data_IF_985536674922
#
_entry.id   IF_985536674922
#
_cell.length_a   1.000
_cell.length_b   1.000
_cell.length_c   1.000
_cell.angle_alpha   90.00
_cell.angle_beta   90.00
_cell.angle_gamma   90.00
#
_symmetry.space_group_name_H-M   'P 1'
#
loop_
_entity.id
_entity.type
_entity.pdbx_description
1 polymer ?
#
# COMPACT_ATOMS: atom_id res chain seq x y z
N UNK A 1 -14.65 -0.89 -46.77
CA UNK A 1 -13.23 -2.27 -46.04
C UNK A 1 -14.05 -3.26 -46.14
N UNK A 2 -13.49 -4.32 -46.26
CA UNK A 2 -14.26 -5.58 -45.99
C UNK A 2 -14.53 -6.27 -44.79
N UNK A 3 -15.40 -7.14 -44.34
CA UNK A 3 -15.93 -7.22 -43.34
C UNK A 3 -15.22 -8.46 -42.69
N UNK A 4 -14.16 -8.85 -43.65
CA UNK A 4 -12.78 -10.13 -43.28
C UNK A 4 -11.92 -9.75 -42.51
N UNK A 5 -11.77 -8.11 -42.76
CA UNK A 5 -10.42 -7.16 -42.61
C UNK A 5 -10.58 -6.82 -40.58
N UNK A 6 -12.06 -6.45 -40.23
CA UNK A 6 -12.24 -5.77 -39.19
C UNK A 6 -12.45 -7.38 -38.22
N UNK A 7 -12.84 -8.49 -38.71
CA UNK A 7 -12.52 -9.81 -37.77
C UNK A 7 -11.00 -10.67 -37.59
N UNK A 8 -10.14 -10.39 -38.66
CA UNK A 8 -8.93 -10.36 -38.30
C UNK A 8 -8.36 -9.69 -37.55
N UNK A 9 -8.24 -8.07 -37.47
CA UNK A 9 -8.19 -6.95 -36.52
C UNK A 9 -8.38 -7.23 -34.88
N UNK A 10 -10.00 -7.98 -34.63
CA UNK A 10 -10.47 -8.39 -33.25
C UNK A 10 -9.38 -9.32 -33.19
N UNK A 11 -9.09 -10.57 -33.72
CA UNK A 11 -8.48 -11.54 -33.36
C UNK A 11 -6.77 -11.21 -32.86
N UNK A 12 -6.35 -10.35 -33.89
CA UNK A 12 -5.02 -9.85 -33.26
C UNK A 12 -4.92 -9.22 -31.89
N UNK A 13 -5.87 -7.94 -31.73
CA UNK A 13 -6.58 -7.76 -30.74
C UNK A 13 -6.66 -8.24 -29.56
N UNK A 14 -7.55 -9.46 -29.16
CA UNK A 14 -7.79 -10.66 -28.21
C UNK A 14 -6.46 -11.11 -27.72
N UNK A 15 -5.53 -11.46 -28.71
CA UNK A 15 -4.09 -12.13 -28.39
C UNK A 15 -3.40 -11.30 -28.03
N UNK A 16 -3.20 -9.87 -28.27
CA UNK A 16 -2.52 -8.82 -27.53
C UNK A 16 -2.75 -9.04 -25.92
N UNK A 17 -3.88 -8.78 -26.14
CA UNK A 17 -4.36 -8.63 -24.90
C UNK A 17 -4.33 -9.78 -23.70
N UNK A 18 -4.47 -10.82 -24.30
CA UNK A 18 -4.30 -12.33 -23.53
C UNK A 18 -2.43 -12.35 -23.23
N UNK A 19 -1.39 -11.55 -24.39
CA UNK A 19 -0.24 -11.59 -23.57
C UNK A 19 0.25 -10.76 -23.34
N UNK A 20 -0.88 -9.21 -22.57
CA UNK A 20 -0.47 -8.23 -21.96
C UNK A 20 -0.42 -7.97 -20.67
N UNK A 21 -1.66 -9.55 -19.98
CA UNK A 21 -1.71 -10.16 -18.86
C UNK A 21 -0.75 -10.70 -17.93
N UNK A 22 -0.10 -11.76 -19.11
CA UNK A 22 0.74 -12.77 -18.55
C UNK A 22 2.37 -11.79 -17.99
N UNK A 23 2.31 -10.87 -18.59
CA UNK A 23 3.91 -9.86 -18.63
C UNK A 23 3.80 -9.30 -16.96
N UNK A 24 2.17 -8.88 -16.77
CA UNK A 24 2.33 -8.20 -15.48
C UNK A 24 2.73 -8.80 -14.22
N UNK A 25 3.18 -9.72 -13.90
CA UNK A 25 3.42 -10.53 -12.82
C UNK A 25 4.97 -11.13 -12.75
N UNK A 26 5.78 -9.89 -13.72
CA UNK A 26 7.29 -9.97 -13.47
C UNK A 26 7.40 -8.54 -12.71
N UNK A 27 7.22 -8.64 -11.44
CA UNK A 27 7.80 -7.63 -10.56
C UNK A 27 9.04 -8.15 -10.43
N UNK A 28 9.60 -6.70 -10.93
CA UNK A 28 11.29 -6.50 -10.68
C UNK A 28 11.91 -5.92 -9.41
N UNK A 29 12.79 -6.92 -8.60
CA UNK A 29 12.77 -6.59 -7.37
C UNK A 29 13.73 -5.19 -7.71
N UNK A 30 12.71 -4.24 -6.78
CA UNK A 30 13.45 -2.98 -6.24
C UNK A 30 13.63 -3.29 -4.64
N UNK A 31 14.85 -3.61 -4.45
CA UNK A 31 15.56 -3.40 -3.17
C UNK A 31 15.04 -2.69 -2.53
N UNK A 32 14.17 -2.85 -0.95
CA UNK A 32 13.20 -1.82 -0.52
C UNK A 32 14.78 -1.64 1.04
N UNK A 33 15.13 -0.38 1.32
CA UNK A 33 16.01 0.23 2.20
C UNK A 33 14.83 0.14 3.37
N UNK A 34 15.92 -0.58 4.52
CA UNK A 34 14.74 -0.82 5.74
C UNK A 34 14.18 0.01 6.86
N UNK A 35 14.28 1.66 6.25
CA UNK A 35 13.65 2.31 7.20
C UNK A 35 13.03 3.47 6.28
N UNK A 36 11.76 4.16 6.89
CA UNK A 36 10.60 4.89 6.30
C UNK A 36 11.75 6.22 5.87
N UNK A 37 11.70 6.48 4.73
CA UNK A 37 12.24 7.62 3.85
C UNK A 37 10.67 8.40 3.45
N UNK A 38 9.77 9.43 3.41
CA UNK A 38 8.71 9.56 2.83
C UNK A 38 9.69 10.50 1.77
N UNK A 39 9.46 10.63 0.63
CA UNK A 39 9.96 11.04 -0.47
C UNK A 39 10.19 12.81 -0.07
N UNK A 40 11.16 13.33 -0.57
CA UNK A 40 11.62 14.45 -0.33
C UNK A 40 10.20 15.85 -0.52
N UNK A 41 9.87 15.42 -1.89
CA UNK A 41 8.57 16.34 -2.14
C UNK A 41 7.23 15.72 -1.00
N UNK A 42 7.08 14.84 -0.21
CA UNK A 42 6.83 14.98 0.82
C UNK A 42 6.94 15.37 2.16
N UNK A 43 8.13 15.22 2.50
CA UNK A 43 9.20 15.81 3.35
C UNK A 43 8.80 17.51 3.31
N UNK A 44 9.11 18.48 2.07
CA UNK A 44 8.59 19.39 2.04
C UNK A 44 7.09 19.90 2.45
N UNK A 45 6.45 18.70 2.92
CA UNK A 45 4.78 19.60 3.12
C UNK A 45 4.56 18.48 4.60
N UNK A 46 5.85 18.56 5.41
CA UNK A 46 5.64 18.29 6.77
C UNK A 46 4.63 19.27 7.65
N UNK A 47 4.48 20.55 6.81
CA UNK A 47 3.87 21.67 7.84
C UNK A 47 2.17 21.23 7.42
N UNK A 48 1.92 20.12 6.56
CA UNK A 48 0.55 19.96 5.72
C UNK A 48 0.46 18.87 6.17
N UNK A 49 1.41 17.69 6.27
CA UNK A 49 1.34 16.80 6.56
C UNK A 49 0.40 15.65 7.75
N UNK A 50 -0.12 16.96 8.64
CA UNK A 50 -0.90 16.45 9.85
C UNK A 50 -2.21 16.01 9.40
N UNK A 51 -2.74 15.76 7.99
CA UNK A 51 -4.05 15.07 7.50
C UNK A 51 -4.35 14.63 8.17
N UNK A 52 -6.04 14.32 8.26
CA UNK A 52 -6.75 13.49 8.83
C UNK A 52 -6.36 11.93 9.53
N UNK A 53 -6.50 11.59 10.58
CA UNK A 53 -6.23 10.09 10.87
C UNK A 53 -6.63 8.86 9.99
N UNK A 54 -6.27 8.00 9.56
CA UNK A 54 -6.86 6.79 9.05
C UNK A 54 -7.92 6.16 9.64
N UNK A 55 -8.99 6.14 9.80
CA UNK A 55 -10.06 5.24 10.72
C UNK A 55 -9.97 3.86 10.18
N UNK A 56 -10.02 2.88 11.77
CA UNK A 56 -9.74 1.42 11.34
C UNK A 56 -10.77 0.41 10.58
N UNK A 57 -11.96 1.01 9.85
CA UNK A 57 -13.07 0.85 8.76
C UNK A 57 -12.71 0.91 7.71
N UNK A 58 -11.30 1.85 7.53
CA UNK A 58 -10.88 2.17 6.30
C UNK A 58 -9.70 1.30 5.99
N UNK A 59 -9.35 0.84 6.82
CA UNK A 59 -8.23 -0.60 6.41
C UNK A 59 -9.12 -2.14 5.99
N UNK A 60 -9.47 -2.46 4.86
CA UNK A 60 -9.80 -3.72 5.01
C UNK A 60 -9.18 -4.87 4.52
N UNK A 61 -9.55 -5.93 4.90
CA UNK A 61 -8.78 -7.11 4.80
C UNK A 61 -10.30 -8.20 4.24
N UNK A 62 -10.56 -8.55 2.81
CA UNK A 62 -11.55 -9.51 2.55
C UNK A 62 -12.83 -8.93 2.90
N UNK A 63 -13.14 -7.39 2.76
CA UNK A 63 -14.01 -7.03 3.10
C UNK A 63 -14.52 -6.86 4.67
N UNK A 64 -13.71 -7.10 5.69
CA UNK A 64 -13.94 -6.67 6.82
C UNK A 64 -12.54 -6.24 7.46
N UNK A 65 -13.17 -5.27 8.40
CA UNK A 65 -12.56 -3.63 9.13
C UNK A 65 -11.10 -4.46 9.27
N UNK A 66 -10.12 -3.53 9.61
CA UNK A 66 -8.97 -4.04 10.37
C UNK A 66 -8.98 -3.97 11.66
N UNK A 67 -9.01 -5.04 12.73
CA UNK A 67 -9.03 -5.41 14.08
C UNK A 67 -8.10 -4.83 15.41
N UNK A 68 -8.67 -4.34 16.24
CA UNK A 68 -8.70 -3.64 16.87
C UNK A 68 -6.70 -4.00 17.30
N UNK A 69 -6.70 -4.92 17.34
CA UNK A 69 -4.99 -5.57 17.42
C UNK A 69 -4.93 -6.68 16.74
N UNK A 70 -3.81 -6.83 15.34
CA UNK A 70 -3.93 -7.22 14.20
C UNK A 70 -2.66 -8.59 14.80
N UNK A 71 -2.95 -10.14 15.08
CA UNK A 71 -1.64 -10.65 15.30
C UNK A 71 -1.37 -11.20 14.15
N UNK A 72 0.24 -11.59 13.63
CA UNK A 72 0.56 -11.29 12.74
C UNK A 72 1.94 -13.12 13.00
N UNK A 73 1.44 -14.15 12.81
CA UNK A 73 2.26 -15.15 12.83
C UNK A 73 3.62 -15.22 12.23
N UNK A 74 4.35 -15.66 12.31
CA UNK A 74 5.92 -15.77 12.06
C UNK A 74 5.59 -15.75 10.32
N UNK A 75 6.83 -15.19 9.91
CA UNK A 75 6.52 -15.16 8.17
C UNK A 75 5.67 -15.01 7.73
N UNK A 76 4.69 -14.84 8.22
CA UNK A 76 3.29 -14.16 7.53
C UNK A 76 3.30 -13.13 6.98
N UNK A 77 2.62 -12.68 6.33
CA UNK A 77 2.18 -11.46 5.22
C UNK A 77 0.88 -11.43 4.76
N UNK A 78 -0.13 -10.46 5.40
CA UNK A 78 -1.11 -9.85 5.39
C UNK A 78 -1.45 -8.79 4.51
N UNK A 79 -2.37 -8.44 4.16
CA UNK A 79 -2.53 -7.55 2.71
C UNK A 79 -4.11 -6.85 3.54
N UNK A 80 -4.26 -5.47 3.32
CA UNK A 80 -5.11 -4.95 3.86
C UNK A 80 -5.29 -3.83 2.51
N UNK A 81 -6.53 -3.64 1.85
CA UNK A 81 -6.59 -2.54 1.18
C UNK A 81 -6.91 -1.24 2.06
N UNK A 82 -6.90 0.15 1.41
CA UNK A 82 -6.81 1.46 2.04
C UNK A 82 -8.20 2.03 1.09
N UNK A 83 -9.37 2.36 2.13
CA UNK A 83 -10.83 2.57 1.41
C UNK A 83 -9.76 4.17 0.73
N UNK A 84 -10.67 4.76 -0.51
CA UNK A 84 -10.65 6.03 -0.99
C UNK A 84 -11.13 6.81 0.03
N UNK A 85 -10.72 8.24 0.25
CA UNK A 85 -11.46 9.05 0.87
C UNK A 85 -12.36 9.76 0.38
N UNK A 86 -13.94 9.81 0.66
CA UNK A 86 -14.97 10.79 -0.31
C UNK A 86 -14.45 12.18 -0.28
N UNK A 87 -13.54 12.82 0.40
CA UNK A 87 -13.14 14.27 0.46
C UNK A 87 -12.00 14.94 -0.35
N UNK A 88 -11.36 13.66 -0.88
CA UNK A 88 -9.81 13.45 -1.09
C UNK A 88 -8.78 14.32 -0.48
N UNK A 89 -8.76 14.16 0.37
CA UNK A 89 -7.62 14.72 1.90
C UNK A 89 -6.73 13.56 1.78
N UNK A 90 -5.65 14.39 2.44
CA UNK A 90 -4.49 13.39 2.69
C UNK A 90 -4.68 12.83 4.42
N UNK A 91 -4.25 11.78 4.27
CA UNK A 91 -4.61 10.53 5.45
C UNK A 91 -3.26 10.26 6.30
N UNK A 92 -3.27 10.18 7.54
CA UNK A 92 -1.92 9.45 8.53
C UNK A 92 -2.71 8.06 8.88
N UNK A 93 -1.80 7.27 8.83
CA UNK A 93 -2.08 6.16 9.39
C UNK A 93 -0.75 5.70 10.72
N UNK A 94 -0.96 5.86 11.81
CA UNK A 94 -0.13 4.97 13.14
C UNK A 94 -0.48 3.84 13.21
N UNK A 95 0.45 3.51 13.64
CA UNK A 95 0.47 2.05 13.94
C UNK A 95 1.32 1.66 15.49
N UNK A 96 0.95 0.84 16.38
CA UNK A 96 1.63 0.31 17.43
C UNK A 96 1.65 -0.88 17.46
N UNK A 97 3.25 -1.09 17.15
CA UNK A 97 4.02 -2.65 16.71
C UNK A 97 5.27 -2.76 18.23
N UNK A 98 4.79 -4.41 18.11
CA UNK A 98 5.06 -5.52 19.10
C UNK A 98 6.16 -6.29 18.11
N UNK A 99 6.88 -6.66 18.04
CA UNK A 99 7.62 -7.16 17.25
C UNK A 99 8.45 -6.96 15.98
N UNK A 100 8.43 -7.93 14.94
CA UNK A 100 9.59 -7.06 13.72
C UNK A 100 8.92 -7.35 12.57
N UNK A 101 8.29 -6.15 12.31
CA UNK A 101 7.31 -6.15 11.13
C UNK A 101 7.64 -5.37 10.12
N UNK A 102 7.91 -5.62 8.67
CA UNK A 102 8.09 -4.75 7.53
C UNK A 102 6.35 -4.58 7.45
N UNK A 103 6.35 -2.99 6.88
CA UNK A 103 5.15 -2.36 6.64
C UNK A 103 5.49 -1.40 5.00
N UNK A 104 4.43 -1.64 4.03
CA UNK A 104 4.64 -0.87 2.80
C UNK A 104 3.24 -0.54 2.38
N UNK A 105 3.15 0.53 2.16
CA UNK A 105 1.83 1.26 1.30
C UNK A 105 1.83 1.49 0.03
N UNK A 106 1.43 0.90 -0.70
CA UNK A 106 1.28 0.96 -1.97
C UNK A 106 0.24 1.99 -2.75
N UNK A 107 -0.23 3.29 -3.07
CA UNK A 107 -0.97 3.84 -3.52
C UNK A 107 -1.76 3.34 -4.78
N UNK A 108 -2.97 3.66 -4.81
CA UNK A 108 -3.21 3.45 -6.55
C UNK A 108 -2.50 3.50 -7.88
N UNK A 109 -1.85 3.27 -9.18
CA UNK A 109 -1.51 3.74 -9.94
C UNK A 109 -2.33 5.54 -10.19
N UNK A 110 -1.44 6.07 -10.79
CA UNK A 110 -1.82 7.54 -11.32
C UNK A 110 -2.01 8.37 -10.04
N UNK A 111 -2.14 7.84 -8.99
CA UNK A 111 -2.51 8.76 -7.73
C UNK A 111 -1.39 9.71 -8.20
N UNK A 112 -1.68 11.16 -7.30
CA UNK A 112 -0.60 12.43 -8.16
C UNK A 112 -1.21 13.27 -7.03
N UNK A 113 0.20 13.98 -6.05
CA UNK A 113 -0.05 15.19 -5.61
C UNK A 113 0.65 16.57 -6.11
N UNK A 114 -0.40 17.60 -5.72
CA UNK A 114 0.65 18.67 -6.48
C UNK A 114 1.11 18.76 -8.03
N UNK A 115 0.58 17.47 -9.12
CA UNK A 115 1.21 17.05 -9.93
C UNK A 115 2.54 16.26 -10.26
N UNK A 116 3.06 15.70 -9.16
CA UNK A 116 3.66 14.97 -8.97
C UNK A 116 3.36 13.18 -8.62
N UNK A 117 3.29 12.16 -8.96
CA UNK A 117 3.19 10.65 -8.87
C UNK A 117 3.20 10.82 -7.04
N UNK A 118 2.45 10.16 -6.14
CA UNK A 118 2.39 9.08 -5.18
C UNK A 118 3.28 8.03 -5.37
N UNK A 119 4.59 8.27 -4.29
CA UNK A 119 5.20 6.90 -4.61
C UNK A 119 5.36 6.06 -3.31
N UNK A 120 5.36 4.87 -3.36
CA UNK A 120 5.70 3.46 -2.30
C UNK A 120 6.01 4.06 -1.38
N UNK A 121 5.41 3.75 -0.41
CA UNK A 121 6.18 3.83 1.17
C UNK A 121 6.16 2.88 2.05
N UNK A 122 7.14 2.77 2.28
CA UNK A 122 7.64 1.18 3.39
C UNK A 122 8.27 1.97 4.19
N UNK A 123 7.94 1.25 5.57
CA UNK A 123 9.15 0.93 6.85
C UNK A 123 9.55 -0.72 7.23
N UNK A 124 10.38 -0.14 8.09
CA UNK A 124 10.33 -1.94 9.43
C UNK A 124 10.54 -1.40 10.50
N UNK A 125 9.87 -2.03 11.66
CA UNK A 125 9.95 -2.28 12.79
C UNK A 125 11.20 -3.24 13.01
N UNK A 126 12.30 -2.74 13.56
CA UNK A 126 13.04 -4.39 14.29
C UNK A 126 13.42 -3.36 15.82
N UNK A 127 12.16 -3.83 16.77
CA UNK A 127 12.17 -3.18 17.88
C UNK A 127 11.83 -4.22 19.53
N UNK A 128 12.56 -4.72 19.98
CA UNK A 128 12.19 -5.08 21.24
C UNK A 128 11.99 -3.90 22.33
N UNK A 129 10.89 -3.21 21.83
CA UNK A 129 10.43 -1.43 22.55
C UNK A 129 9.11 -1.49 21.42
N UNK A 130 7.71 -1.06 21.90
CA UNK A 130 7.09 -0.92 21.27
C UNK A 130 7.77 0.32 20.50
N UNK A 131 7.64 0.46 19.24
CA UNK A 131 7.90 1.81 18.51
C UNK A 131 6.71 1.94 17.53
N UNK A 132 6.39 3.33 17.40
CA UNK A 132 5.45 3.78 16.47
C UNK A 132 5.66 4.05 15.12
N UNK A 133 5.24 3.43 13.85
CA UNK A 133 5.37 4.08 12.83
C UNK A 133 4.65 4.54 12.01
N UNK A 134 4.70 5.64 11.37
CA UNK A 134 3.24 6.37 10.55
C UNK A 134 3.60 6.40 9.31
N UNK A 135 2.78 6.15 8.19
CA UNK A 135 2.10 6.61 7.04
C UNK A 135 1.34 7.34 6.43
N UNK A 136 1.80 7.95 5.71
CA UNK A 136 0.97 8.64 4.74
C UNK A 136 0.41 8.33 3.84
N UNK A 137 -1.38 7.91 3.43
CA UNK A 137 -2.01 7.52 3.23
C UNK A 137 -2.72 8.77 1.81
N UNK A 138 -2.92 8.42 0.65
CA UNK A 138 -3.45 9.77 0.07
C UNK A 138 -5.08 8.99 -0.75
N UNK A 139 -5.72 9.99 -1.10
CA UNK A 139 -7.26 10.16 -1.79
C UNK A 139 -7.76 8.99 -2.15
N UNK A 140 -6.87 8.25 -3.05
CA UNK A 140 -7.45 7.35 -3.87
C UNK A 140 -7.81 5.53 -3.32
N UNK A 141 -7.00 5.89 -1.88
CA UNK A 141 -7.00 4.41 -1.77
C UNK A 141 -5.50 3.75 -1.96
N UNK A 142 -5.44 2.29 -1.84
CA UNK A 142 -4.25 1.57 -2.17
C UNK A 142 -4.25 0.13 -1.32
N UNK A 143 -3.10 -0.22 -1.15
CA UNK A 143 -2.50 -1.57 -1.23
C UNK A 143 -1.57 -1.24 -0.20
N UNK A 144 -2.05 -1.62 1.49
CA UNK A 144 -1.20 -1.96 2.89
C UNK A 144 -1.09 -3.49 2.89
N UNK A 145 0.55 -3.61 3.11
CA UNK A 145 1.38 -5.02 3.34
C UNK A 145 2.01 -5.05 4.39
N UNK A 146 1.58 -5.85 5.42
CA UNK A 146 2.23 -6.18 6.84
C UNK A 146 2.49 -7.38 6.44
N UNK A 147 4.31 -7.23 6.57
CA UNK A 147 5.27 -8.70 6.69
C UNK A 147 5.94 -8.48 8.01
N UNK A 148 5.35 -10.03 8.80
CA UNK A 148 6.54 -10.45 9.73
C UNK A 148 7.57 -11.19 9.54
N UNK A 149 8.98 -10.46 9.88
CA UNK A 149 10.25 -10.62 9.38
C UNK A 149 10.85 -12.33 10.06
N UNK A 150 10.47 -11.99 11.26
CA UNK A 150 11.00 -13.37 12.33
C UNK A 150 10.34 -14.25 12.67
N UNK A 151 11.07 -15.52 13.45
CA UNK A 151 9.91 -16.46 13.30
C UNK A 151 8.54 -16.23 15.12
N UNK A 152 8.90 -14.59 15.80
CA UNK A 152 7.80 -14.85 16.95
C UNK A 152 6.65 -14.02 15.99
N UNK A 153 5.54 -13.85 17.03
CA UNK A 153 4.47 -13.19 16.61
C UNK A 153 4.51 -11.90 16.96
N UNK A 154 3.98 -11.09 15.70
CA UNK A 154 4.19 -9.57 15.96
C UNK A 154 2.58 -9.31 16.48
N UNK A 155 2.44 -8.36 17.15
CA UNK A 155 0.92 -7.46 17.44
C UNK A 155 1.55 -6.54 16.76
N UNK A 156 0.29 -6.06 16.02
CA UNK A 156 -0.35 -4.42 15.26
C UNK A 156 -1.46 -4.08 15.56
N UNK A 157 -1.55 -2.45 16.21
CA UNK A 157 -2.55 -1.83 16.49
C UNK A 157 -2.57 -0.73 15.77
N UNK A 158 -3.90 -0.54 15.05
CA UNK A 158 -3.58 1.42 14.43
C UNK A 158 -4.03 1.89 15.65
N UNK A 159 -3.43 3.31 16.08
CA UNK A 159 -3.64 3.97 17.33
C UNK A 159 -4.52 4.84 16.62
N UNK A 160 -5.54 5.43 17.46
CA UNK A 160 -6.75 6.13 17.18
C UNK A 160 -6.29 7.96 18.18
#
# INVERSE_FOLDING_TARGET
>A
MSIKALQIMLVIAAVLCAVGVAATFGGGERAMPADFNPPDWLRSLQGLAGGPRLAARELTRNSRSFPAELRLGAHKTTVFSVTPAEDAELRRAEFTVRGNVHMRYRPVSGQQLRGKPVEEQSWSADTSRATEPAFIVYDRGGTLTLRNLRGSTARIGLKE
#
